data_IF_806513609525
#
_entry.id   IF_806513609525
#
_cell.length_a   1.000
_cell.length_b   1.000
_cell.length_c   1.000
_cell.angle_alpha   90.00
_cell.angle_beta   90.00
_cell.angle_gamma   90.00
#
_symmetry.space_group_name_H-M   'P 1'
#
loop_
_entity.id
_entity.type
_entity.pdbx_description
1 polymer ?
#
# COMPACT_ATOMS: atom_id res chain seq x y z
N UNK A 1 30.68 8.50 -16.15
CA UNK A 1 31.37 7.13 -15.16
C UNK A 1 29.79 6.20 -15.52
N UNK A 2 30.41 4.72 -16.16
CA UNK A 2 28.97 3.99 -15.86
C UNK A 2 28.86 3.42 -14.44
N UNK A 3 27.75 3.15 -14.32
CA UNK A 3 27.38 2.40 -12.89
C UNK A 3 27.92 1.21 -13.12
N UNK A 4 28.59 0.31 -11.98
CA UNK A 4 29.24 -1.02 -11.73
C UNK A 4 27.71 -1.56 -11.83
N UNK A 5 27.33 -2.60 -12.70
CA UNK A 5 26.22 -4.08 -12.70
C UNK A 5 26.70 -5.16 -12.25
N UNK A 6 26.02 -5.21 -10.71
CA UNK A 6 26.74 -6.92 -10.28
C UNK A 6 26.31 -8.25 -11.20
N UNK A 7 26.88 -9.07 -10.92
CA UNK A 7 26.47 -10.33 -11.51
C UNK A 7 25.10 -11.05 -10.76
N UNK A 8 25.40 -10.38 -9.44
CA UNK A 8 24.28 -10.76 -8.15
C UNK A 8 22.63 -10.07 -8.67
N UNK A 9 22.73 -9.19 -9.29
CA UNK A 9 21.47 -8.62 -9.74
C UNK A 9 20.44 -9.24 -9.91
N UNK A 10 19.70 -9.34 -8.89
CA UNK A 10 18.34 -10.49 -9.07
C UNK A 10 17.20 -10.00 -9.90
N UNK A 11 17.17 -8.35 -9.71
CA UNK A 11 15.97 -7.77 -10.40
C UNK A 11 16.73 -6.53 -11.37
N UNK A 12 16.40 -6.84 -12.82
CA UNK A 12 16.67 -5.48 -13.41
C UNK A 12 16.77 -3.93 -13.20
N UNK A 13 15.57 -3.73 -12.26
CA UNK A 13 14.56 -2.19 -12.52
C UNK A 13 15.68 -1.82 -11.19
N UNK A 14 16.29 -1.94 -10.37
CA UNK A 14 17.14 -1.81 -9.41
C UNK A 14 17.97 -0.20 -9.75
N UNK A 15 18.34 -0.66 -10.57
CA UNK A 15 19.49 0.32 -11.24
C UNK A 15 18.47 1.25 -12.16
N UNK A 16 17.38 1.06 -12.10
CA UNK A 16 16.25 2.43 -12.69
C UNK A 16 16.64 3.95 -11.94
N UNK A 17 17.15 4.94 -12.97
CA UNK A 17 17.40 6.06 -12.53
C UNK A 17 16.22 6.46 -11.55
N UNK A 18 17.30 7.42 -10.40
CA UNK A 18 16.93 7.36 -9.12
C UNK A 18 15.25 8.99 -8.69
N UNK A 19 15.08 9.13 -10.43
CA UNK A 19 14.00 10.12 -10.78
C UNK A 19 12.98 9.02 -11.17
N UNK A 20 13.25 8.37 -11.29
CA UNK A 20 11.79 6.58 -11.88
C UNK A 20 11.35 6.23 -10.83
N UNK A 21 10.31 6.97 -10.64
CA UNK A 21 9.61 6.19 -9.37
C UNK A 21 8.85 4.71 -9.61
N UNK A 22 9.11 4.22 -11.01
CA UNK A 22 8.38 2.86 -10.94
C UNK A 22 8.69 1.50 -9.75
N UNK A 23 10.52 1.84 -9.82
CA UNK A 23 11.00 0.91 -8.90
C UNK A 23 10.65 1.19 -7.62
N UNK A 24 10.84 2.71 -7.08
CA UNK A 24 10.36 3.09 -5.56
C UNK A 24 8.91 2.62 -5.38
N UNK A 25 7.84 2.91 -6.18
CA UNK A 25 6.41 2.29 -6.37
C UNK A 25 6.15 0.68 -5.97
N UNK A 26 7.29 -0.23 -6.93
CA UNK A 26 7.13 -1.56 -6.65
C UNK A 26 7.81 -1.85 -5.06
N UNK A 27 8.75 -1.13 -4.72
CA UNK A 27 9.34 -1.44 -3.66
C UNK A 27 8.20 -0.80 -2.13
N UNK A 28 7.78 -0.11 -2.32
CA UNK A 28 6.91 0.29 -1.42
C UNK A 28 5.44 -0.18 -1.51
N UNK A 29 5.36 -0.43 -2.19
CA UNK A 29 3.80 -1.82 -2.16
C UNK A 29 4.10 -2.83 -1.76
N UNK A 30 5.65 -3.55 -2.17
CA UNK A 30 6.14 -4.94 -1.96
C UNK A 30 5.71 -4.65 -0.28
N UNK A 31 6.80 -3.66 0.08
CA UNK A 31 6.84 -3.27 1.67
C UNK A 31 5.43 -3.17 3.01
N UNK A 32 4.31 -3.01 1.86
CA UNK A 32 3.05 -2.69 2.22
C UNK A 32 2.54 -3.95 2.15
N UNK A 33 2.92 -4.72 1.02
CA UNK A 33 2.39 -5.95 1.58
C UNK A 33 2.53 -6.98 2.36
N UNK A 34 4.21 -7.23 2.71
CA UNK A 34 4.95 -7.52 3.79
C UNK A 34 4.24 -7.39 4.88
N UNK A 35 4.22 -5.94 5.32
CA UNK A 35 3.60 -5.55 6.26
C UNK A 35 2.22 -5.86 6.38
N UNK A 36 1.34 -5.93 5.88
CA UNK A 36 0.26 -6.24 6.04
C UNK A 36 -0.37 -7.78 6.31
N UNK A 37 1.14 -8.61 5.81
CA UNK A 37 1.11 -10.09 6.25
C UNK A 37 1.64 -10.14 7.36
N UNK A 38 2.48 -9.22 8.32
CA UNK A 38 2.96 -9.01 9.50
C UNK A 38 1.59 -8.51 10.54
N UNK A 39 1.00 -7.73 10.26
CA UNK A 39 -0.14 -7.72 10.94
C UNK A 39 -0.93 -8.51 11.12
N UNK A 40 -1.22 -9.45 9.60
CA UNK A 40 -2.31 -10.23 9.77
C UNK A 40 -2.33 -11.03 11.00
N UNK A 41 -0.71 -11.67 10.85
CA UNK A 41 -0.34 -12.77 11.98
C UNK A 41 0.07 -12.24 13.31
N UNK A 42 -0.18 -10.95 13.67
CA UNK A 42 -0.36 -10.18 15.19
C UNK A 42 -1.89 -9.85 15.75
N UNK A 43 -2.72 -9.89 15.01
CA UNK A 43 -4.15 -10.05 15.06
C UNK A 43 -4.51 -11.62 15.50
N UNK A 44 -6.00 -11.57 16.47
CA UNK A 44 -6.06 -12.72 16.95
C UNK A 44 -7.72 -13.36 16.26
N UNK A 45 -8.31 -11.86 15.80
CA UNK A 45 -9.69 -12.28 15.22
C UNK A 45 -9.46 -12.96 13.36
N UNK A 46 -10.22 -13.79 12.98
CA UNK A 46 -10.12 -14.47 12.09
C UNK A 46 -10.75 -14.04 11.32
N UNK A 47 -11.75 -13.31 11.09
CA UNK A 47 -12.76 -12.64 10.05
C UNK A 47 -11.48 -11.20 9.73
N UNK A 48 -10.64 -10.89 10.84
CA UNK A 48 -9.70 -9.67 10.21
C UNK A 48 -8.57 -10.52 9.83
N UNK A 49 -8.27 -11.59 9.88
CA UNK A 49 -6.82 -11.87 8.86
C UNK A 49 -7.71 -12.38 8.05
N UNK A 50 -8.72 -12.91 7.74
CA UNK A 50 -8.81 -12.81 6.31
C UNK A 50 -9.06 -11.82 4.91
N UNK A 51 -9.86 -10.35 6.11
CA UNK A 51 -9.47 -9.74 5.42
C UNK A 51 -8.17 -9.07 5.00
N UNK A 52 -7.20 -8.73 6.03
CA UNK A 52 -5.61 -8.86 5.64
C UNK A 52 -5.70 -10.02 4.74
N UNK A 53 -5.35 -10.96 4.97
CA UNK A 53 -4.85 -11.76 3.56
C UNK A 53 -5.69 -11.36 2.18
N UNK A 54 -7.16 -10.89 1.87
CA UNK A 54 -7.00 -10.50 0.53
C UNK A 54 -6.70 -9.00 0.39
N UNK A 55 -6.61 -8.15 1.49
CA UNK A 55 -5.73 -6.58 1.30
C UNK A 55 -4.04 -6.75 0.58
N UNK A 56 -3.24 -7.38 1.22
CA UNK A 56 -2.26 -8.04 0.75
C UNK A 56 -2.28 -8.50 -0.40
N UNK A 57 -3.42 -9.33 -1.14
CA UNK A 57 -3.49 -9.69 -2.44
C UNK A 57 -3.49 -8.74 -3.41
N UNK A 58 -4.54 -8.03 -2.71
CA UNK A 58 -4.59 -6.56 -3.25
C UNK A 58 -3.86 -5.77 -4.15
N UNK A 59 -3.01 -5.30 -2.87
CA UNK A 59 -1.78 -4.28 -2.72
C UNK A 59 -0.33 -4.96 -4.16
N UNK A 60 -0.55 -6.33 -4.11
CA UNK A 60 0.29 -7.32 -5.10
C UNK A 60 -0.70 -7.01 -6.57
N UNK A 61 -1.67 -7.00 -6.77
CA UNK A 61 -2.51 -6.71 -8.11
C UNK A 61 -1.93 -4.91 -8.23
N UNK A 62 -1.71 -4.16 -7.18
CA UNK A 62 -1.28 -2.95 -7.47
C UNK A 62 0.10 -2.38 -8.26
N UNK A 63 0.99 -3.48 -7.19
CA UNK A 63 2.42 -3.22 -7.73
C UNK A 63 2.62 -3.03 -8.91
N UNK A 64 1.89 -3.87 -10.09
CA UNK A 64 2.60 -3.32 -11.24
C UNK A 64 2.07 -2.55 -12.33
N UNK A 65 1.33 -1.49 -11.47
CA UNK A 65 0.57 -0.26 -12.24
C UNK A 65 1.71 0.85 -13.14
N UNK A 66 2.68 1.22 -12.54
CA UNK A 66 3.48 2.21 -12.99
C UNK A 66 4.41 1.33 -13.89
N UNK A 67 4.80 0.71 -13.93
CA UNK A 67 5.82 -0.46 -15.25
C UNK A 67 4.55 -0.55 -15.97
N UNK A 68 3.59 -1.39 -16.11
CA UNK A 68 3.03 -1.79 -16.89
C UNK A 68 1.74 -1.41 -17.07
N UNK A 69 0.31 -1.84 -15.99
CA UNK A 69 -0.71 -1.78 -16.02
C UNK A 69 -1.53 -1.87 -14.40
N UNK A 70 -2.78 -1.23 -14.23
CA UNK A 70 -3.21 -1.82 -13.14
C UNK A 70 -4.07 -2.72 -13.45
N UNK A 71 -4.23 -3.79 -12.41
CA UNK A 71 -4.40 -5.35 -12.91
C UNK A 71 -5.87 -5.18 -11.82
N UNK A 72 -6.28 -4.46 -10.76
CA UNK A 72 -6.98 -4.40 -10.09
C UNK A 72 -8.61 -4.11 -10.36
N UNK A 73 -9.33 -5.13 -10.41
CA UNK A 73 -10.58 -5.28 -10.97
C UNK A 73 -11.60 -3.90 -10.34
N UNK A 74 -12.89 -3.77 -11.36
CA UNK A 74 -13.72 -2.78 -10.38
C UNK A 74 -14.42 -3.72 -8.81
N UNK A 75 -14.71 -5.08 -8.87
CA UNK A 75 -15.31 -5.70 -7.84
C UNK A 75 -13.77 -5.76 -6.84
N UNK A 76 -12.95 -5.68 -6.98
CA UNK A 76 -12.14 -5.64 -5.57
C UNK A 76 -11.44 -4.33 -5.65
N UNK A 77 -12.27 -2.97 -6.35
CA UNK A 77 -11.95 -1.70 -5.97
C UNK A 77 -13.00 -1.85 -4.78
N UNK A 78 -14.39 -2.11 -5.47
CA UNK A 78 -15.45 -1.83 -4.67
C UNK A 78 -15.63 -2.22 -2.73
N UNK A 79 -15.24 -3.63 -3.39
CA UNK A 79 -14.80 -4.40 -1.98
C UNK A 79 -13.87 -3.60 -1.32
N UNK A 80 -12.78 -3.36 -1.18
CA UNK A 80 -11.68 -2.53 -0.47
C UNK A 80 -12.50 -1.21 0.10
N UNK A 81 -13.43 -0.59 -0.75
CA UNK A 81 -14.26 0.99 -0.47
C UNK A 81 -15.06 0.16 0.48
N UNK A 82 -16.05 -0.74 0.46
CA UNK A 82 -16.84 -1.24 1.46
C UNK A 82 -15.94 -1.27 2.97
N UNK A 83 -14.95 -2.22 2.42
CA UNK A 83 -14.03 -2.77 4.13
C UNK A 83 -13.14 -1.82 4.54
N UNK A 84 -13.06 -0.53 4.26
CA UNK A 84 -12.65 0.36 4.69
C UNK A 84 -13.77 1.64 5.26
N UNK A 85 -15.22 1.39 4.82
CA UNK A 85 -16.31 2.18 5.27
C UNK A 85 -16.72 1.16 6.50
N UNK A 86 -16.54 -0.21 6.47
CA UNK A 86 -16.89 -1.01 7.57
C UNK A 86 -16.15 -0.97 8.91
N UNK A 87 -14.40 -0.50 8.67
CA UNK A 87 -13.95 -0.49 9.69
C UNK A 87 -14.22 0.83 9.86
N UNK A 88 -14.37 2.33 9.28
CA UNK A 88 -14.46 3.44 9.69
C UNK A 88 -16.08 3.06 10.85
N UNK A 89 -17.23 2.85 10.55
CA UNK A 89 -17.82 2.20 11.38
C UNK A 89 -17.85 2.11 12.70
N UNK A 90 -17.19 0.54 12.67
CA UNK A 90 -16.80 -0.28 14.00
C UNK A 90 -16.24 0.58 14.69
N UNK A 91 -15.32 1.67 13.88
CA UNK A 91 -14.48 2.69 15.04
C UNK A 91 -14.90 3.68 15.16
N UNK A 92 -16.10 4.01 14.82
CA UNK A 92 -16.96 5.51 14.96
C UNK A 92 -16.86 5.95 16.56
N UNK A 93 -16.84 6.74 16.98
CA UNK A 93 -16.64 7.75 18.31
C UNK A 93 -15.42 7.14 18.70
N UNK A 94 -14.55 6.45 18.53
CA UNK A 94 -13.20 5.94 19.17
C UNK A 94 -12.22 6.73 18.77
N UNK A 95 -11.82 7.59 17.75
CA UNK A 95 -11.22 8.28 17.71
C UNK A 95 -11.36 10.21 17.31
N UNK A 96 -11.81 10.09 18.88
CA UNK A 96 -12.39 11.73 18.85
C UNK A 96 -11.06 12.90 19.11
N UNK A 97 -9.95 12.12 19.65
CA UNK A 97 -9.10 12.96 20.11
C UNK A 97 -7.56 12.23 19.46
N UNK A 98 -6.63 12.83 19.09
CA UNK A 98 -5.08 13.00 18.93
C UNK A 98 -5.03 11.71 20.00
N UNK A 99 -3.89 10.61 19.32
CA UNK A 99 -3.45 10.08 19.94
C UNK A 99 -2.28 9.56 19.88
N UNK A 100 -1.32 8.99 21.06
CA UNK A 100 0.10 8.99 20.58
C UNK A 100 -0.32 7.49 19.97
N UNK A 101 0.58 7.06 18.85
CA UNK A 101 1.21 5.78 18.30
C UNK A 101 1.83 4.53 19.36
N UNK A 102 1.20 4.13 20.21
CA UNK A 102 1.39 3.35 21.20
C UNK A 102 0.00 2.27 21.73
N UNK A 103 0.64 1.48 22.08
CA UNK A 103 -0.49 0.42 22.59
C UNK A 103 -0.08 -1.18 22.49
N UNK A 104 -0.85 -1.90 21.63
CA UNK A 104 -0.29 -3.48 21.30
C UNK A 104 0.42 -3.43 20.06
N UNK A 105 1.23 -4.58 19.64
CA UNK A 105 2.52 -4.32 18.43
C UNK A 105 1.06 -4.28 17.37
N UNK A 106 0.33 -5.01 17.22
CA UNK A 106 -1.05 -4.94 16.05
C UNK A 106 -1.23 -3.70 15.54
N UNK A 107 -1.32 -2.83 17.13
CA UNK A 107 -1.90 -1.40 16.32
C UNK A 107 -0.35 -0.83 15.83
N UNK A 108 0.17 -0.77 16.35
CA UNK A 108 1.55 0.03 15.80
C UNK A 108 2.10 -0.65 14.15
N UNK A 109 1.98 -1.30 14.18
CA UNK A 109 2.29 -2.27 13.11
C UNK A 109 0.67 -1.42 11.91
N UNK A 110 -0.07 -1.49 12.39
CA UNK A 110 -1.24 -0.85 11.31
C UNK A 110 -1.16 0.49 11.10
N UNK A 111 -0.25 1.45 12.60
CA UNK A 111 -0.15 2.56 12.09
C UNK A 111 1.00 3.15 10.90
N UNK A 112 2.25 2.14 10.95
CA UNK A 112 2.94 2.11 10.42
C UNK A 112 2.64 2.13 9.10
N UNK A 113 1.71 0.91 8.76
CA UNK A 113 1.09 0.33 7.33
C UNK A 113 0.13 1.78 6.78
N UNK A 114 -0.80 2.42 7.79
CA UNK A 114 -1.15 3.96 7.54
C UNK A 114 -0.64 4.80 7.25
N UNK A 115 0.84 5.11 7.60
CA UNK A 115 1.96 6.19 7.19
C UNK A 115 2.44 5.92 5.73
N UNK A 116 2.22 4.64 5.90
CA UNK A 116 2.78 3.62 4.05
C UNK A 116 1.91 4.63 2.70
N UNK A 117 0.62 4.06 3.59
CA UNK A 117 -0.35 4.26 2.86
C UNK A 117 -0.33 6.00 1.75
N UNK A 118 0.01 6.65 3.32
CA UNK A 118 0.49 8.34 2.45
C UNK A 118 1.71 8.25 1.64
N UNK A 119 2.56 7.25 1.94
CA UNK A 119 3.74 7.60 1.42
C UNK A 119 3.25 7.76 -0.14
N UNK A 120 2.60 6.46 -0.04
CA UNK A 120 2.03 5.47 -1.77
C UNK A 120 1.59 6.76 -2.59
N UNK A 121 0.37 7.69 -1.71
CA UNK A 121 -0.71 8.44 -2.52
C UNK A 121 0.80 9.61 -2.94
N UNK A 122 1.74 10.23 -1.90
CA UNK A 122 2.49 11.22 -2.20
C UNK A 122 3.80 10.84 -3.32
N UNK A 123 3.62 9.60 -3.72
CA UNK A 123 4.51 8.70 -4.93
C UNK A 123 3.46 8.97 -6.24
N UNK A 124 2.55 8.78 -6.15
CA UNK A 124 1.07 8.94 -7.21
C UNK A 124 1.00 10.13 -7.54
N UNK A 125 1.08 10.82 -7.05
CA UNK A 125 1.14 12.39 -7.11
C UNK A 125 2.65 12.99 -7.67
N UNK A 126 3.55 13.21 -6.91
CA UNK A 126 5.29 12.77 -7.61
C UNK A 126 5.02 12.37 -8.88
N UNK A 127 4.46 11.09 -9.34
CA UNK A 127 4.51 10.87 -10.90
C UNK A 127 3.49 11.39 -11.90
N UNK A 128 2.36 11.98 -11.10
CA UNK A 128 1.48 12.43 -12.27
C UNK A 128 1.95 13.80 -12.56
N UNK A 129 2.71 14.88 -11.28
CA UNK A 129 3.32 15.94 -11.64
C UNK A 129 4.39 15.87 -12.44
N UNK A 130 5.44 14.90 -12.99
CA UNK A 130 5.88 14.44 -13.82
C UNK A 130 5.47 14.36 -15.50
N UNK A 131 3.80 14.98 -15.35
CA UNK A 131 3.43 14.15 -16.64
C UNK A 131 2.66 13.25 -17.29
N UNK A 132 3.41 12.14 -16.19
CA UNK A 132 2.48 10.60 -16.35
C UNK A 132 1.22 10.23 -15.92
N UNK A 133 0.44 9.96 -16.59
CA UNK A 133 -1.02 9.49 -16.32
C UNK A 133 -1.25 8.04 -15.87
N UNK A 134 -2.18 8.31 -14.61
CA UNK A 134 -2.95 7.08 -13.75
C UNK A 134 -4.13 6.73 -13.75
N UNK A 135 -4.34 5.66 -13.68
CA UNK A 135 -5.60 5.20 -13.61
C UNK A 135 -6.92 6.18 -12.28
N UNK A 136 -7.75 6.79 -12.25
CA UNK A 136 -8.42 7.48 -11.45
C UNK A 136 -8.62 6.43 -9.71
N UNK A 137 -8.77 5.31 -10.57
CA UNK A 137 -8.73 4.24 -9.50
C UNK A 137 -7.82 4.13 -8.59
N UNK A 138 -6.49 4.07 -8.97
CA UNK A 138 -4.69 3.92 -8.28
C UNK A 138 -4.93 4.61 -7.15
N UNK A 139 -5.19 5.94 -7.52
CA UNK A 139 -5.36 7.32 -6.09
C UNK A 139 -6.59 6.61 -5.48
N UNK A 140 -8.03 6.27 -5.61
CA UNK A 140 -8.70 5.79 -4.77
C UNK A 140 -8.21 4.08 -4.20
N UNK A 141 -7.64 3.42 -4.45
CA UNK A 141 -7.28 2.47 -3.60
C UNK A 141 -6.12 2.96 -3.04
N UNK A 142 -5.21 3.89 -3.15
CA UNK A 142 -3.86 4.32 -2.24
C UNK A 142 -4.75 4.60 -1.40
N UNK A 143 -5.70 5.89 -1.16
CA UNK A 143 -6.13 6.93 0.03
C UNK A 143 -7.33 5.94 0.68
N UNK A 144 -7.93 4.74 -0.08
CA UNK A 144 -8.28 3.42 1.04
C UNK A 144 -7.57 2.93 1.98
N UNK A 145 -6.56 2.39 1.52
CA UNK A 145 -5.35 1.81 2.80
C UNK A 145 -4.74 2.19 3.50
N UNK A 146 -5.35 4.15 3.32
CA UNK A 146 -4.62 4.51 4.98
C UNK A 146 -6.10 4.49 5.79
N UNK A 147 -7.01 3.57 5.87
CA UNK A 147 -8.43 3.29 6.78
C UNK A 147 -8.23 2.16 7.03
N UNK A 148 -7.33 1.35 7.04
CA UNK A 148 -6.89 -0.14 7.43
C UNK A 148 -6.32 0.16 8.67
#
# INVERSE_FOLDING_TARGET
MSLYRSPYEAYPFLCDAGEDLRCDFELLTDEMASRTGLLRAQVKDEALKAELLWVCELIYHMNPTLRTRLTVTEEECARLLELASGWKERCAGRCKLFVLTQGCEAACTAHLLRVQGKQLVRLIYRWVEKGHEVPDRLLDLALSLIHI
#
